data_IF_176125938697
#
_entry.id   IF_176125938697
#
_cell.length_a   1.000
_cell.length_b   1.000
_cell.length_c   1.000
_cell.angle_alpha   90.00
_cell.angle_beta   90.00
_cell.angle_gamma   90.00
#
_symmetry.space_group_name_H-M   'P 1'
#
loop_
_entity.id
_entity.type
_entity.pdbx_description
1 polymer ?
#
# COMPACT_ATOMS: atom_id res chain seq x y z
N UNK A 1 -12.63 -11.25 39.42
CA UNK A 1 -11.59 -11.66 38.49
C UNK A 1 -12.35 -11.81 37.09
N UNK A 2 -11.54 -10.89 36.31
CA UNK A 2 -12.10 -10.28 34.73
C UNK A 2 -11.73 -11.27 33.96
N UNK A 3 -12.24 -12.43 33.50
CA UNK A 3 -11.72 -13.49 32.43
C UNK A 3 -11.55 -12.26 31.10
N UNK A 4 -10.18 -12.39 30.67
CA UNK A 4 -9.80 -11.59 29.55
C UNK A 4 -9.96 -12.42 28.22
N UNK A 5 -11.11 -12.32 28.34
CA UNK A 5 -11.16 -13.75 26.97
C UNK A 5 -9.90 -13.12 25.79
N UNK A 6 -10.20 -13.66 24.62
CA UNK A 6 -8.82 -13.27 23.76
C UNK A 6 -8.87 -12.06 23.21
N UNK A 7 -7.85 -11.11 22.78
CA UNK A 7 -7.69 -10.07 22.51
C UNK A 7 -8.30 -9.63 21.18
N UNK A 8 -8.66 -10.90 20.32
CA UNK A 8 -9.61 -10.83 18.96
C UNK A 8 -9.92 -12.31 19.22
N UNK A 9 -11.27 -12.34 18.28
CA UNK A 9 -11.92 -13.57 17.46
C UNK A 9 -11.12 -14.57 17.35
N UNK A 10 -11.19 -16.05 17.53
CA UNK A 10 -10.59 -17.05 16.85
C UNK A 10 -10.14 -16.90 15.68
N UNK A 11 -11.09 -16.31 14.86
CA UNK A 11 -11.27 -16.57 13.05
C UNK A 11 -10.85 -15.25 12.66
N UNK A 12 -10.39 -14.38 13.12
CA UNK A 12 -9.95 -13.14 13.17
C UNK A 12 -9.10 -12.71 12.15
N UNK A 13 -9.08 -11.92 10.87
CA UNK A 13 -8.20 -12.25 10.01
C UNK A 13 -8.21 -10.74 9.16
N UNK A 14 -7.01 -10.01 9.13
CA UNK A 14 -6.10 -9.08 9.06
C UNK A 14 -5.04 -8.96 7.30
N UNK A 15 -5.61 -8.44 6.43
CA UNK A 15 -4.61 -8.09 5.48
C UNK A 15 -3.48 -7.19 6.05
N UNK A 16 -2.13 -7.26 5.70
CA UNK A 16 -1.08 -6.82 5.43
C UNK A 16 -0.13 -6.25 4.00
N UNK A 17 -0.27 -5.03 3.73
CA UNK A 17 -0.05 -4.41 2.28
C UNK A 17 1.34 -4.08 2.79
N UNK A 18 2.53 -4.29 2.57
CA UNK A 18 3.99 -3.52 2.76
C UNK A 18 4.39 -2.81 1.37
N UNK A 19 4.99 -2.20 1.04
CA UNK A 19 5.59 -1.39 0.21
C UNK A 19 6.94 -1.37 0.69
N UNK A 20 7.42 -1.45 -0.39
CA UNK A 20 9.15 -1.83 -0.32
C UNK A 20 9.73 -0.78 -1.95
N UNK A 21 10.89 -0.04 -1.08
CA UNK A 21 11.38 1.10 -1.88
C UNK A 21 12.66 0.08 -3.57
N UNK A 22 11.93 -1.06 -3.27
CA UNK A 22 12.72 -1.59 -5.13
C UNK A 22 11.88 -2.62 -5.43
N UNK A 23 11.86 -2.72 -6.84
CA UNK A 23 10.91 -3.12 -7.55
C UNK A 23 11.54 -3.52 -8.98
N UNK A 24 12.93 -3.71 -9.10
CA UNK A 24 13.99 -4.27 -10.22
C UNK A 24 14.89 -5.57 -9.68
N UNK A 25 15.63 -5.35 -8.32
CA UNK A 25 16.07 -6.61 -8.07
C UNK A 25 15.17 -7.93 -7.42
N UNK A 26 14.79 -8.19 -8.08
CA UNK A 26 14.03 -9.79 -7.39
C UNK A 26 14.62 -10.18 -6.74
N UNK A 27 15.75 -11.07 -6.84
CA UNK A 27 16.08 -11.56 -5.46
C UNK A 27 15.92 -10.91 -4.14
N UNK A 28 16.58 -9.61 -4.70
CA UNK A 28 16.39 -8.95 -3.20
C UNK A 28 14.78 -9.00 -2.46
N UNK A 29 13.89 -8.48 -3.34
CA UNK A 29 12.21 -8.77 -3.11
C UNK A 29 11.84 -10.52 -2.57
N UNK A 30 12.66 -10.96 -3.56
CA UNK A 30 12.51 -12.75 -2.56
C UNK A 30 12.58 -12.93 -1.84
N UNK A 31 13.90 -12.49 -1.03
CA UNK A 31 14.48 -12.58 0.29
C UNK A 31 13.26 -11.75 1.09
N UNK A 32 12.82 -10.63 0.80
CA UNK A 32 12.22 -9.75 1.79
C UNK A 32 10.87 -10.46 1.85
N UNK A 33 10.39 -10.98 1.18
CA UNK A 33 8.74 -12.08 0.83
C UNK A 33 9.34 -13.27 1.56
N UNK A 34 10.45 -14.16 1.76
CA UNK A 34 11.07 -15.33 2.58
C UNK A 34 10.66 -14.87 4.06
N UNK A 35 11.11 -14.00 4.07
CA UNK A 35 11.38 -13.12 5.34
C UNK A 35 9.99 -13.41 6.49
N UNK A 36 8.47 -12.99 5.33
CA UNK A 36 7.62 -12.70 6.03
C UNK A 36 7.19 -14.04 6.24
N UNK A 37 7.40 -15.63 6.17
CA UNK A 37 7.22 -16.54 6.34
C UNK A 37 7.32 -16.99 7.41
N UNK A 38 5.84 -16.77 8.13
CA UNK A 38 5.32 -16.94 9.60
C UNK A 38 4.57 -17.79 9.83
N UNK A 39 4.08 -18.79 10.54
CA UNK A 39 2.98 -19.66 10.42
C UNK A 39 1.64 -19.27 10.84
N UNK A 40 0.61 -19.50 9.84
CA UNK A 40 -0.53 -18.73 9.63
C UNK A 40 -0.53 -17.62 9.45
N UNK A 41 0.70 -17.43 8.58
CA UNK A 41 0.53 -16.19 7.33
C UNK A 41 0.55 -16.80 6.08
N UNK A 42 -0.20 -16.42 5.23
CA UNK A 42 -0.24 -17.01 3.76
C UNK A 42 -0.07 -15.82 2.90
N UNK A 43 0.85 -15.99 1.80
CA UNK A 43 0.86 -14.91 0.90
C UNK A 43 0.16 -15.01 -0.41
N UNK A 44 -0.30 -13.70 -0.62
CA UNK A 44 -1.58 -13.84 -1.74
C UNK A 44 -1.41 -12.95 -3.30
N UNK A 45 -0.41 -11.94 -3.13
CA UNK A 45 0.41 -11.46 -4.17
C UNK A 45 1.50 -10.35 -3.96
N UNK A 46 1.96 -10.33 -4.77
CA UNK A 46 3.28 -9.70 -4.82
C UNK A 46 3.41 -8.90 -6.42
N UNK A 47 3.86 -7.71 -6.86
CA UNK A 47 3.94 -7.11 -8.17
C UNK A 47 5.08 -5.80 -7.67
N UNK A 48 5.99 -6.36 -8.53
CA UNK A 48 7.26 -5.63 -8.56
C UNK A 48 7.08 -4.32 -10.31
N UNK A 49 7.38 -3.25 -9.44
CA UNK A 49 6.66 -1.97 -10.73
C UNK A 49 8.11 -1.77 -10.77
N UNK A 50 8.69 -1.92 -12.03
CA UNK A 50 10.39 -1.07 -12.90
C UNK A 50 9.94 0.13 -13.26
N UNK A 51 8.85 0.75 -13.13
CA UNK A 51 9.29 1.79 -12.89
C UNK A 51 8.98 2.96 -12.38
N UNK A 52 8.14 2.85 -11.38
CA UNK A 52 8.10 3.29 -10.16
C UNK A 52 9.26 2.47 -8.72
N UNK A 53 9.76 1.70 -9.78
CA UNK A 53 10.96 1.15 -8.60
C UNK A 53 10.31 0.91 -7.43
N UNK A 54 9.37 0.15 -7.00
CA UNK A 54 8.83 -0.02 -5.73
C UNK A 54 8.04 -1.46 -6.25
N UNK A 55 7.99 -1.99 -4.91
CA UNK A 55 7.27 -3.71 -4.52
C UNK A 55 6.09 -3.22 -3.86
N UNK A 56 5.04 -4.08 -4.20
CA UNK A 56 3.81 -4.22 -3.02
C UNK A 56 3.62 -5.89 -2.84
N UNK A 57 3.57 -6.46 -1.37
CA UNK A 57 3.37 -7.72 -1.08
C UNK A 57 2.02 -7.44 -0.31
N UNK A 58 1.37 -8.61 -0.40
CA UNK A 58 -0.44 -8.76 0.25
C UNK A 58 -0.09 -9.82 0.46
N UNK A 59 -0.26 -9.88 2.09
CA UNK A 59 -0.54 -11.04 3.12
C UNK A 59 -1.39 -11.13 3.62
N UNK A 60 -2.06 -12.06 4.51
CA UNK A 60 -3.09 -12.21 5.33
C UNK A 60 -2.72 -13.24 6.61
N UNK A 61 -3.48 -13.42 7.19
CA UNK A 61 -3.26 -14.49 8.45
C UNK A 61 -3.89 -13.91 9.60
N UNK A 62 -3.75 -14.87 10.66
CA UNK A 62 -3.81 -14.02 12.31
C UNK A 62 -3.50 -12.77 12.86
N UNK A 63 -4.23 -12.03 13.48
CA UNK A 63 -3.16 -10.63 13.71
C UNK A 63 -1.84 -10.47 14.30
N UNK A 64 -1.81 -11.73 15.09
CA UNK A 64 0.09 -11.64 15.75
C UNK A 64 0.89 -12.19 14.99
N UNK A 65 0.61 -13.15 14.01
CA UNK A 65 1.27 -13.97 12.64
C UNK A 65 1.75 -12.59 12.23
N UNK A 66 0.91 -11.67 11.32
CA UNK A 66 0.53 -10.85 10.57
C UNK A 66 1.57 -10.13 10.62
N UNK A 67 1.24 -9.12 12.23
CA UNK A 67 1.99 -8.53 13.37
C UNK A 67 3.75 -9.04 12.87
N UNK A 68 4.55 -10.10 13.10
CA UNK A 68 5.56 -10.18 12.79
C UNK A 68 5.98 -10.68 11.79
N UNK A 69 5.22 -11.35 10.77
CA UNK A 69 5.58 -10.95 9.72
C UNK A 69 6.30 -9.97 8.82
N UNK A 70 5.03 -8.71 9.29
CA UNK A 70 5.36 -7.50 8.88
C UNK A 70 6.76 -7.30 9.40
N UNK A 71 7.08 -6.99 10.68
CA UNK A 71 8.39 -6.45 11.20
C UNK A 71 9.61 -6.99 10.57
N UNK A 72 9.10 -8.35 10.38
CA UNK A 72 10.66 -9.74 9.58
C UNK A 72 10.93 -8.76 8.52
N UNK A 73 9.67 -8.27 7.77
CA UNK A 73 10.25 -7.77 6.32
C UNK A 73 10.48 -6.10 6.21
N UNK A 74 10.40 -5.77 7.72
CA UNK A 74 10.68 -4.64 7.42
C UNK A 74 12.43 -4.45 8.19
N UNK A 75 12.78 -5.27 8.50
CA UNK A 75 14.34 -5.52 9.02
C UNK A 75 15.34 -6.34 7.72
N UNK A 76 14.58 -7.41 6.89
CA UNK A 76 14.62 -7.70 5.50
C UNK A 76 15.16 -6.60 4.78
N UNK A 77 13.81 -5.43 4.27
CA UNK A 77 13.99 -4.45 3.67
C UNK A 77 15.10 -3.89 4.00
N UNK A 78 15.58 -3.24 5.44
CA UNK A 78 16.71 -2.51 6.16
C UNK A 78 18.05 -2.55 5.48
N UNK A 79 18.30 -4.06 5.47
CA UNK A 79 19.43 -4.69 5.25
C UNK A 79 19.83 -5.12 3.65
N UNK A 80 18.50 -5.31 2.97
CA UNK A 80 18.45 -5.20 1.39
C UNK A 80 18.65 -4.01 0.10
N UNK A 81 17.65 -2.91 1.29
CA UNK A 81 17.90 -1.83 0.20
C UNK A 81 18.60 -0.59 1.05
N UNK A 82 19.00 0.13 -0.10
CA UNK A 82 19.88 1.00 0.24
C UNK A 82 18.79 2.63 -0.33
N UNK A 83 18.31 3.22 0.48
CA UNK A 83 17.87 4.40 -0.27
C UNK A 83 18.93 5.68 -1.07
N UNK A 84 19.86 5.63 -0.45
CA UNK A 84 21.48 6.56 -0.45
C UNK A 84 21.45 6.49 -2.24
N UNK A 85 20.98 5.05 -2.60
CA UNK A 85 21.12 4.89 -3.82
C UNK A 85 19.45 4.07 -4.94
N UNK A 86 18.86 4.06 -4.16
CA UNK A 86 17.74 4.15 -5.08
C UNK A 86 17.40 5.25 -6.08
N UNK A 87 16.78 4.80 -6.73
CA UNK A 87 15.52 5.85 -7.42
C UNK A 87 14.61 5.14 -8.04
N UNK A 88 13.39 6.21 -8.05
CA UNK A 88 12.05 5.66 -7.95
C UNK A 88 11.24 7.03 -8.34
N UNK A 89 10.18 7.08 -9.40
CA UNK A 89 9.39 7.91 -9.45
C UNK A 89 8.62 8.48 -8.32
N UNK A 90 7.89 7.29 -7.60
CA UNK A 90 6.84 6.56 -6.64
C UNK A 90 7.50 7.74 -4.91
N UNK A 91 6.93 8.27 -4.58
CA UNK A 91 7.57 9.11 -3.45
C UNK A 91 7.73 7.70 -1.97
N UNK A 92 8.61 8.04 -1.76
CA UNK A 92 9.33 7.32 -0.60
C UNK A 92 9.58 7.38 0.50
N UNK A 93 9.57 7.11 2.08
CA UNK A 93 10.77 7.74 2.62
C UNK A 93 11.40 6.57 3.63
N UNK A 94 11.05 5.49 3.11
CA UNK A 94 12.28 4.03 3.88
C UNK A 94 12.19 2.59 2.88
N UNK A 95 13.42 1.74 2.67
CA UNK A 95 13.23 0.70 2.65
C UNK A 95 11.77 -0.27 2.54
N UNK A 96 11.79 -0.22 3.34
CA UNK A 96 10.38 -0.88 4.17
C UNK A 96 9.46 0.75 4.06
N UNK A 97 8.87 1.02 3.00
CA UNK A 97 8.11 2.30 2.69
C UNK A 97 7.23 2.40 3.52
N UNK A 98 5.69 1.97 3.75
CA UNK A 98 4.21 1.89 4.38
C UNK A 98 3.96 0.24 4.60
N UNK A 99 3.78 -0.10 5.84
CA UNK A 99 3.18 -1.05 6.37
C UNK A 99 2.02 -0.54 6.61
N UNK A 100 0.76 -1.30 6.18
CA UNK A 100 -0.72 -1.16 6.55
C UNK A 100 -1.12 -2.40 6.77
N UNK A 101 -1.99 -2.03 7.76
CA UNK A 101 -2.98 -3.21 8.56
C UNK A 101 -4.01 -3.02 8.13
N UNK A 102 -4.78 -3.83 6.98
CA UNK A 102 -6.17 -3.72 7.10
C UNK A 102 -7.42 -5.09 7.70
N UNK A 103 -8.60 -4.75 7.91
CA UNK A 103 -9.59 -5.43 9.27
C UNK A 103 -9.81 -6.39 7.72
N UNK A 104 -9.91 -7.55 7.90
CA UNK A 104 -10.89 -7.91 6.62
C UNK A 104 -12.13 -9.38 7.26
N UNK A 105 -11.94 -9.85 8.62
CA UNK A 105 -12.77 -10.87 9.66
C UNK A 105 -12.49 -10.72 11.04
N UNK A 106 -13.73 -10.25 12.18
CA UNK A 106 -13.40 -10.39 13.33
C UNK A 106 -12.56 -9.69 13.85
N UNK A 107 -12.05 -8.75 13.44
CA UNK A 107 -11.66 -7.42 14.04
C UNK A 107 -11.80 -6.41 13.45
N UNK A 108 -11.91 -5.13 14.62
CA UNK A 108 -11.83 -3.67 14.00
C UNK A 108 -10.99 -2.83 13.40
N UNK A 109 -11.39 -2.01 12.69
CA UNK A 109 -9.82 -0.88 12.40
C UNK A 109 -9.05 -0.41 13.36
N UNK A 110 -9.60 0.13 14.72
CA UNK A 110 -9.28 0.23 16.25
C UNK A 110 -8.02 -0.79 16.48
N UNK A 111 -8.71 -2.13 16.46
CA UNK A 111 -7.71 -2.71 17.06
C UNK A 111 -6.51 -3.44 16.13
N UNK A 112 -6.91 -3.02 14.45
CA UNK A 112 -5.99 -3.17 13.48
C UNK A 112 -4.53 -1.79 13.78
N UNK A 113 -5.40 -0.29 14.22
CA UNK A 113 -4.54 0.41 14.90
C UNK A 113 -3.67 0.32 16.08
N UNK A 114 -4.00 -0.59 16.94
CA UNK A 114 -3.36 -0.91 17.76
C UNK A 114 -2.02 -2.00 17.30
N UNK A 115 -2.12 -2.92 17.26
CA UNK A 115 -1.01 -3.80 16.23
C UNK A 115 -0.40 -2.94 15.48
N UNK A 116 -1.13 -1.93 14.44
CA UNK A 116 0.03 -0.89 14.01
C UNK A 116 1.02 -0.42 14.62
N UNK A 117 0.47 0.29 15.52
CA UNK A 117 1.32 0.67 16.90
C UNK A 117 2.55 -0.01 17.60
N UNK A 118 1.66 -1.22 17.65
CA UNK A 118 2.74 -2.17 18.44
C UNK A 118 3.84 -2.31 17.56
N UNK A 119 3.60 -2.83 16.15
CA UNK A 119 4.08 -3.33 15.27
C UNK A 119 5.19 -2.17 15.37
N UNK A 120 5.36 -0.94 15.27
CA UNK A 120 6.04 0.29 15.15
C UNK A 120 6.96 0.33 16.12
N UNK A 121 6.98 0.18 17.47
CA UNK A 121 7.48 -0.04 18.45
C UNK A 121 8.67 -1.13 18.10
N UNK A 122 8.39 -2.45 17.62
CA UNK A 122 8.96 -3.51 17.58
C UNK A 122 10.19 -3.40 16.64
N UNK A 123 10.06 -2.59 15.11
CA UNK A 123 10.45 -2.02 14.28
C UNK A 123 11.42 -1.64 14.89
N UNK A 124 11.09 -0.45 15.37
CA UNK A 124 12.18 0.19 16.13
C UNK A 124 13.49 -0.47 16.99
N UNK A 125 12.64 -1.53 17.88
CA UNK A 125 13.35 -1.91 18.79
C UNK A 125 14.07 -3.26 18.10
N UNK A 126 13.94 -3.53 17.30
CA UNK A 126 14.66 -4.93 16.73
C UNK A 126 15.72 -4.25 15.42
N UNK A 127 15.39 -3.18 14.91
CA UNK A 127 16.23 -2.86 13.76
C UNK A 127 16.54 -1.39 13.45
N UNK A 128 15.82 -0.70 14.67
CA UNK A 128 16.45 0.81 14.55
C UNK A 128 16.18 1.79 13.50
N UNK A 129 14.80 1.15 13.01
CA UNK A 129 14.25 1.99 12.12
C UNK A 129 13.13 2.74 12.65
N UNK A 130 13.08 4.52 12.13
CA UNK A 130 12.20 5.46 13.16
C UNK A 130 10.55 5.46 12.56
N UNK A 131 9.87 5.07 13.04
CA UNK A 131 8.48 5.21 12.78
C UNK A 131 7.77 6.23 13.01
N UNK A 132 6.99 6.41 11.49
CA UNK A 132 5.94 7.57 11.67
C UNK A 132 3.96 6.70 11.78
N UNK A 133 3.42 7.03 12.33
CA UNK A 133 2.05 6.54 12.43
C UNK A 133 1.15 7.18 11.39
N UNK A 134 0.14 6.58 10.86
CA UNK A 134 -0.69 7.13 9.76
C UNK A 134 -1.78 6.37 10.05
N UNK A 135 -2.84 7.28 9.21
CA UNK A 135 -4.31 7.15 9.32
C UNK A 135 -5.06 6.51 10.81
N UNK A 136 -5.65 5.38 11.03
CA UNK A 136 -6.48 4.92 12.30
C UNK A 136 -5.52 4.80 13.13
N UNK A 137 -3.87 4.81 12.94
CA UNK A 137 -2.84 4.77 13.81
C UNK A 137 -1.86 6.21 14.11
N UNK A 138 -2.06 7.00 13.39
CA UNK A 138 -1.95 8.51 13.70
C UNK A 138 -1.60 8.91 15.09
N UNK A 139 -0.61 8.97 15.54
CA UNK A 139 -0.31 9.75 17.25
C UNK A 139 -0.76 10.70 16.75
N UNK A 140 -0.96 11.59 15.63
CA UNK A 140 -0.99 13.54 15.36
C UNK A 140 -2.35 13.15 14.32
N UNK A 141 -2.92 14.36 14.21
CA UNK A 141 -3.75 14.86 13.30
C UNK A 141 -3.12 15.00 11.75
N UNK A 142 -2.21 15.75 12.05
CA UNK A 142 -0.98 16.32 11.03
C UNK A 142 -0.68 14.70 10.53
N UNK A 143 -0.77 14.11 10.67
CA UNK A 143 0.00 12.68 10.10
C UNK A 143 -0.95 11.30 9.72
N UNK A 144 -2.65 11.96 9.97
CA UNK A 144 -3.32 10.71 9.78
C UNK A 144 -3.23 10.58 8.10
N UNK A 145 -2.78 11.53 6.96
CA UNK A 145 -2.74 11.48 5.49
C UNK A 145 -1.07 11.05 5.52
N UNK A 146 -1.01 9.68 4.88
CA UNK A 146 0.36 9.50 4.58
C UNK A 146 1.57 10.25 3.41
N UNK A 147 0.72 11.01 2.38
CA UNK A 147 1.22 12.16 1.54
C UNK A 147 1.91 13.28 2.57
N UNK A 148 1.01 13.76 4.00
CA UNK A 148 2.22 14.69 4.65
C UNK A 148 3.33 14.07 5.36
N UNK A 149 3.08 13.16 6.12
CA UNK A 149 4.28 12.05 6.32
C UNK A 149 5.64 11.91 5.57
N UNK A 150 4.82 11.52 3.96
CA UNK A 150 5.96 11.31 3.22
C UNK A 150 6.23 12.61 2.69
N UNK A 151 6.18 13.86 2.69
CA UNK A 151 6.45 15.26 2.28
C UNK A 151 7.72 15.68 2.18
N UNK A 152 8.31 15.51 1.26
CA UNK A 152 9.75 15.89 1.02
C UNK A 152 10.52 14.70 0.32
N UNK A 153 10.05 13.47 0.62
CA UNK A 153 10.40 11.90 0.38
C UNK A 153 11.65 11.55 0.95
N UNK A 154 12.56 10.99 0.94
CA UNK A 154 13.82 10.70 2.37
C UNK A 154 15.05 11.74 1.89
N UNK A 155 15.02 12.23 1.06
CA UNK A 155 16.31 13.17 1.41
C UNK A 155 15.51 14.78 1.56
N UNK A 156 14.23 15.06 1.64
CA UNK A 156 14.06 16.40 2.23
C UNK A 156 13.54 15.87 3.80
N UNK A 157 12.65 14.63 4.12
CA UNK A 157 13.00 13.94 5.20
C UNK A 157 13.84 13.95 5.90
N UNK A 158 14.87 13.62 5.74
CA UNK A 158 16.13 13.32 6.50
C UNK A 158 16.99 14.81 6.78
N UNK A 159 16.41 15.64 5.78
CA UNK A 159 16.84 17.41 6.30
C UNK A 159 15.70 17.95 7.46
N UNK A 160 15.05 17.40 7.43
CA UNK A 160 13.76 18.27 8.01
C UNK A 160 13.95 18.01 9.19
N UNK A 161 13.93 16.65 9.42
CA UNK A 161 13.98 15.98 11.07
C UNK A 161 14.65 16.57 11.81
N UNK A 162 15.92 16.82 11.27
CA UNK A 162 16.87 17.56 12.10
C UNK A 162 16.88 19.09 12.69
N UNK A 163 16.14 20.06 11.77
CA UNK A 163 15.81 21.50 11.96
C UNK A 163 14.35 21.46 12.32
N UNK A 164 13.22 20.62 12.15
CA UNK A 164 12.24 21.08 12.59
C UNK A 164 11.65 19.63 13.32
N UNK A 165 11.22 19.83 14.46
CA UNK A 165 11.32 18.98 16.34
C UNK A 165 9.46 18.59 15.37
N UNK A 166 8.40 19.39 14.84
CA UNK A 166 7.51 19.02 14.61
C UNK A 166 7.72 17.83 13.54
N UNK A 167 8.37 17.72 12.37
CA UNK A 167 8.49 16.57 11.59
C UNK A 167 9.42 15.43 11.99
N UNK A 168 9.97 15.48 13.11
CA UNK A 168 10.63 14.43 13.85
C UNK A 168 9.28 12.71 13.75
N UNK A 169 10.20 11.93 14.25
CA UNK A 169 9.13 10.21 13.73
C UNK A 169 8.49 10.22 15.26
N UNK A 170 7.43 9.44 15.33
CA UNK A 170 6.85 9.16 16.05
C UNK A 170 7.61 8.20 17.22
N UNK A 171 8.50 7.29 16.86
CA UNK A 171 8.97 6.55 17.69
C UNK A 171 10.33 6.18 16.86
N UNK A 172 11.60 5.98 17.59
CA UNK A 172 13.10 6.66 17.12
C UNK A 172 13.33 7.63 16.11
N UNK A 173 14.36 8.51 16.91
CA UNK A 173 14.88 9.27 16.24
C UNK A 173 15.59 10.88 17.06
N UNK A 174 15.78 11.69 17.32
CA UNK A 174 15.00 12.32 16.17
C UNK A 174 15.53 11.97 14.44
N UNK A 175 16.89 11.56 13.87
CA UNK A 175 17.76 11.22 13.30
C UNK A 175 16.89 10.21 12.19
N UNK A 176 16.81 10.06 10.79
CA UNK A 176 16.21 8.83 9.88
C UNK A 176 17.18 7.61 10.18
N UNK A 177 17.04 6.51 9.76
CA UNK A 177 18.03 5.38 9.52
C UNK A 177 18.95 5.52 8.69
N UNK A 178 20.42 5.60 8.27
CA UNK A 178 21.07 5.83 7.14
C UNK A 178 20.91 5.94 6.33
N UNK A 179 20.27 4.54 5.91
CA UNK A 179 20.33 3.58 4.52
C UNK A 179 18.38 3.30 4.34
N UNK A 180 17.97 2.32 5.48
CA UNK A 180 16.56 2.21 5.10
C UNK A 180 15.77 3.53 5.37
N UNK A 181 16.02 4.34 5.83
CA UNK A 181 15.22 5.97 6.27
C UNK A 181 14.06 5.88 7.50
N UNK A 182 12.81 5.65 7.14
CA UNK A 182 11.56 5.34 8.06
C UNK A 182 10.50 4.92 7.43
N UNK A 183 10.04 4.16 8.76
CA UNK A 183 8.65 3.36 8.00
C UNK A 183 7.32 3.97 8.56
N UNK A 184 6.37 4.12 7.32
CA UNK A 184 5.04 4.30 7.70
C UNK A 184 4.28 3.74 8.00
N UNK A 185 3.66 3.32 9.27
CA UNK A 185 3.01 2.08 9.93
C UNK A 185 1.74 2.75 10.11
N UNK A 186 0.71 1.97 9.68
CA UNK A 186 -0.98 2.44 9.97
C UNK A 186 -1.91 1.31 9.76
N UNK A 187 -3.47 1.54 10.11
CA UNK A 187 -4.30 1.13 10.28
C UNK A 187 -4.99 1.28 8.87
N UNK A 188 -5.78 0.75 8.15
CA UNK A 188 -6.76 1.80 7.39
C UNK A 188 -7.88 0.19 6.81
N UNK A 189 -9.25 1.38 6.02
CA UNK A 189 -9.86 0.47 5.27
C UNK A 189 -9.36 -0.08 4.10
N UNK A 190 -9.85 -1.16 3.83
CA UNK A 190 -9.20 -1.72 2.00
C UNK A 190 -9.45 -1.22 1.31
N UNK A 191 -7.95 -0.45 0.42
CA UNK A 191 -7.90 0.23 -0.73
C UNK A 191 -7.98 -0.63 -1.91
N UNK A 192 -8.52 -0.03 -2.79
CA UNK A 192 -8.41 -0.51 -3.98
C UNK A 192 -7.45 0.36 -5.07
N UNK A 193 -6.83 -0.29 -5.46
CA UNK A 193 -5.25 0.56 -6.20
C UNK A 193 -6.12 0.16 -7.64
N UNK A 194 -6.32 1.30 -8.33
CA UNK A 194 -6.77 1.42 -9.87
C UNK A 194 -6.72 2.05 -10.70
N UNK A 195 -5.64 1.90 -11.75
CA UNK A 195 -4.98 2.90 -12.85
C UNK A 195 -6.03 2.21 -13.80
N UNK A 196 -6.18 4.08 -14.98
CA UNK A 196 -6.69 4.33 -16.07
C UNK A 196 -5.72 4.47 -17.36
N UNK A 197 -5.70 3.79 -17.93
CA UNK A 197 -4.65 4.28 -19.10
C UNK A 197 -5.61 5.06 -20.11
N UNK A 198 -5.25 6.52 -20.83
CA UNK A 198 -5.67 6.90 -21.94
C UNK A 198 -5.56 6.97 -22.85
N UNK A 199 -6.41 6.60 -24.16
CA UNK A 199 -5.72 7.01 -26.04
C UNK A 199 -5.04 7.74 -26.38
N UNK A 200 -4.22 8.59 -25.12
CA UNK A 200 -3.13 9.57 -25.55
C UNK A 200 -1.96 10.14 -24.45
N UNK A 201 -0.90 10.35 -25.14
CA UNK A 201 0.23 10.62 -24.35
C UNK A 201 -0.11 11.83 -23.67
N UNK A 202 -1.20 12.39 -23.54
CA UNK A 202 -0.45 13.64 -22.84
C UNK A 202 -1.02 13.54 -21.23
N UNK A 203 0.17 13.55 -20.93
CA UNK A 203 -0.46 13.44 -19.18
C UNK A 203 -0.98 15.02 -18.54
N UNK A 204 -0.51 15.94 -19.30
CA UNK A 204 -1.13 17.14 -18.64
C UNK A 204 -2.82 16.86 -18.51
N UNK A 205 -4.07 16.05 -19.85
CA UNK A 205 -5.48 15.41 -19.67
C UNK A 205 -5.16 14.70 -18.49
N UNK A 206 -4.39 13.97 -18.18
CA UNK A 206 -4.43 12.98 -17.01
C UNK A 206 -4.44 13.57 -15.47
N UNK A 207 -3.62 14.36 -15.69
CA UNK A 207 -3.35 15.58 -14.34
C UNK A 207 -4.84 16.36 -14.01
N UNK A 208 -5.62 16.72 -15.32
CA UNK A 208 -6.56 17.50 -15.03
C UNK A 208 -7.57 16.45 -14.60
N UNK A 209 -8.25 15.37 -15.03
CA UNK A 209 -8.53 14.68 -14.88
C UNK A 209 -8.68 14.43 -13.33
N UNK A 210 -7.43 13.84 -12.67
CA UNK A 210 -7.08 13.44 -11.43
C UNK A 210 -7.25 14.48 -10.46
N UNK A 211 -6.95 15.52 -10.45
CA UNK A 211 -6.95 16.98 -9.99
C UNK A 211 -8.82 16.66 -9.32
N UNK A 212 -10.04 16.70 -10.94
CA UNK A 212 -11.56 16.82 -10.69
C UNK A 212 -12.31 15.38 -10.15
N UNK A 213 -11.83 14.07 -10.08
CA UNK A 213 -11.84 13.34 -9.77
C UNK A 213 -11.39 12.90 -8.49
N UNK A 214 -10.52 13.54 -7.69
CA UNK A 214 -9.75 13.00 -6.41
C UNK A 214 -10.71 14.00 -5.54
N UNK A 215 -10.54 13.71 -3.66
CA UNK A 215 -11.35 14.05 -3.11
C UNK A 215 -11.12 15.65 -2.96
N UNK A 216 -9.62 15.37 -2.79
CA UNK A 216 -8.67 16.66 -2.18
C UNK A 216 -9.48 18.18 -3.68
N UNK A 217 -9.78 17.86 -4.61
CA UNK A 217 -10.17 18.43 -5.80
C UNK A 217 -11.71 18.98 -5.66
N UNK A 218 -12.10 18.09 -5.01
CA UNK A 218 -13.69 18.55 -4.66
C UNK A 218 -14.24 17.21 -5.16
N UNK A 219 -13.70 15.99 -5.84
CA UNK A 219 -14.17 15.11 -6.50
C UNK A 219 -14.77 13.91 -5.68
N UNK A 220 -14.74 12.88 -5.94
CA UNK A 220 -15.48 11.79 -5.20
C UNK A 220 -14.88 11.46 -4.06
N UNK A 221 -15.52 11.53 -2.55
CA UNK A 221 -15.30 11.43 -1.39
C UNK A 221 -14.50 9.57 -0.97
N UNK A 222 -13.40 9.86 -0.71
CA UNK A 222 -12.47 9.13 -0.20
C UNK A 222 -11.48 8.35 -1.53
N UNK A 223 -11.41 9.31 -2.51
CA UNK A 223 -10.34 8.92 -3.87
C UNK A 223 -9.30 9.79 -4.31
N UNK A 224 -8.10 9.36 -3.95
CA UNK A 224 -6.91 9.35 -4.12
C UNK A 224 -6.27 9.46 -5.75
N UNK A 225 -6.45 10.30 -6.57
CA UNK A 225 -5.50 10.18 -7.72
C UNK A 225 -4.48 11.08 -8.37
N UNK A 226 -3.95 10.81 -8.84
CA UNK A 226 -2.40 11.15 -9.63
C UNK A 226 -2.72 11.13 -11.29
N UNK A 227 -2.09 12.31 -11.95
CA UNK A 227 -1.71 11.77 -13.26
C UNK A 227 -0.44 11.71 -13.50
N UNK A 228 -0.14 10.34 -14.02
CA UNK A 228 1.02 10.23 -14.30
C UNK A 228 1.27 9.63 -15.78
N UNK A 229 2.61 9.47 -16.13
CA UNK A 229 3.20 8.84 -17.93
C UNK A 229 3.96 7.44 -17.61
N UNK A 230 3.27 6.65 -18.01
CA UNK A 230 3.95 5.34 -17.84
C UNK A 230 4.00 4.80 -19.41
N UNK A 231 5.15 4.63 -19.32
CA UNK A 231 5.33 3.91 -20.89
C UNK A 231 5.22 4.36 -22.56
N UNK A 232 4.88 5.73 -22.30
CA UNK A 232 4.42 6.79 -22.94
C UNK A 232 2.86 7.07 -23.38
N UNK A 233 2.37 6.29 -22.47
CA UNK A 233 0.70 6.69 -21.99
C UNK A 233 0.62 7.38 -21.03
N UNK A 234 -0.56 8.12 -21.28
CA UNK A 234 -1.17 8.95 -19.69
C UNK A 234 -1.82 8.14 -19.13
N UNK A 235 -1.74 8.20 -17.99
CA UNK A 235 -2.65 7.34 -16.70
C UNK A 235 -2.78 7.99 -16.02
N UNK A 236 -4.52 8.20 -15.10
CA UNK A 236 -4.82 8.31 -14.19
C UNK A 236 -4.68 7.56 -13.01
N UNK A 237 -3.95 7.07 -12.16
CA UNK A 237 -3.51 6.38 -11.30
C UNK A 237 -4.38 6.74 -9.71
N UNK A 238 -5.07 5.36 -9.64
CA UNK A 238 -6.09 6.22 -8.09
C UNK A 238 -6.08 4.75 -7.09
N UNK A 239 -6.32 5.50 -6.03
CA UNK A 239 -6.73 4.69 -4.92
C UNK A 239 -8.22 5.47 -4.14
N UNK A 240 -9.24 3.99 -4.09
CA UNK A 240 -10.13 3.92 -3.48
C UNK A 240 -10.39 3.73 -2.41
N UNK A 241 -10.13 4.45 -1.05
CA UNK A 241 -9.93 4.20 0.23
C UNK A 241 -11.05 3.64 0.98
N UNK A 242 -12.14 3.73 0.47
CA UNK A 242 -13.21 3.36 1.11
C UNK A 242 -14.67 2.74 0.00
N UNK A 243 -14.62 1.97 -0.81
CA UNK A 243 -15.38 1.07 -1.39
C UNK A 243 -16.79 1.10 -1.38
N UNK A 244 -16.86 1.19 0.19
CA UNK A 244 -18.22 0.86 0.69
C UNK A 244 -19.41 2.46 0.25
N UNK A 245 -19.03 2.99 0.56
CA UNK A 245 -19.24 4.44 0.27
C UNK A 245 -18.80 4.98 -0.93
N UNK A 246 -18.27 4.80 -1.86
CA UNK A 246 -17.86 4.96 -3.49
C UNK A 246 -17.49 3.60 -4.09
N UNK A 247 -18.24 3.13 -5.37
CA UNK A 247 -17.97 2.49 -5.87
C UNK A 247 -16.92 2.55 -6.97
N UNK A 248 -16.04 1.74 -7.46
CA UNK A 248 -15.15 1.23 -8.26
C UNK A 248 -15.89 1.59 -9.75
N UNK A 249 -17.02 1.65 -10.33
CA UNK A 249 -17.95 1.93 -11.11
C UNK A 249 -18.19 3.15 -11.17
N UNK A 250 -18.72 4.07 -10.04
CA UNK A 250 -18.37 5.33 -10.08
C UNK A 250 -17.71 6.57 -10.54
N UNK A 251 -16.21 5.84 -9.51
CA UNK A 251 -15.52 6.30 -9.64
C UNK A 251 -14.66 6.38 -11.59
N UNK A 252 -15.23 5.45 -12.26
CA UNK A 252 -14.34 4.93 -13.31
C UNK A 252 -15.51 5.68 -14.43
N UNK A 253 -16.72 5.74 -13.77
CA UNK A 253 -17.92 6.96 -14.69
C UNK A 253 -17.25 7.86 -14.77
N UNK A 254 -16.63 8.61 -13.79
CA UNK A 254 -16.73 10.25 -13.50
C UNK A 254 -15.33 10.20 -14.40
N UNK A 255 -14.69 8.88 -14.57
CA UNK A 255 -13.34 9.43 -14.94
C UNK A 255 -13.65 9.13 -16.05
N UNK A 256 -14.60 8.46 -17.36
CA UNK A 256 -14.91 8.19 -18.20
C UNK A 256 -15.67 10.00 -18.91
N UNK A 257 -16.06 10.26 -18.16
CA UNK A 257 -16.76 11.67 -18.43
C UNK A 257 -15.99 12.59 -18.71
N UNK A 258 -14.52 12.50 -17.63
CA UNK A 258 -14.32 13.63 -17.79
C UNK A 258 -13.01 13.33 -18.45
N UNK A 259 -12.68 12.15 -19.33
CA UNK A 259 -11.80 11.96 -20.38
C UNK A 259 -12.37 12.89 -21.28
N UNK A 260 -13.59 12.45 -21.77
CA UNK A 260 -14.28 12.66 -22.93
C UNK A 260 -14.04 14.07 -23.41
N UNK A 261 -14.87 15.11 -22.09
CA UNK A 261 -14.82 16.54 -21.72
C UNK A 261 -13.65 16.93 -22.18
N UNK A 262 -11.87 16.42 -22.22
CA UNK A 262 -10.67 16.88 -22.10
C UNK A 262 -10.26 16.38 -23.67
N UNK A 263 -11.26 15.31 -24.76
CA UNK A 263 -11.16 15.09 -25.69
C UNK A 263 -10.47 13.62 -25.91
N UNK A 264 -9.75 13.02 -24.79
CA UNK A 264 -9.66 11.37 -24.81
C UNK A 264 -10.51 10.65 -24.20
N UNK A 265 -10.21 8.98 -24.17
CA UNK A 265 -11.38 8.04 -23.75
C UNK A 265 -9.99 6.86 -22.94
N UNK A 266 -10.76 6.47 -21.49
CA UNK A 266 -9.76 5.06 -21.06
C UNK A 266 -10.06 4.34 -21.89
N UNK A 267 -8.90 3.36 -21.82
CA UNK A 267 -8.68 2.42 -22.91
C UNK A 267 -8.29 1.20 -22.90
N UNK A 268 -7.53 1.21 -21.61
CA UNK A 268 -6.96 0.15 -20.34
C UNK A 268 -7.32 0.62 -18.92
N UNK A 269 -7.64 -0.38 -17.95
CA UNK A 269 -7.32 -0.26 -16.94
C UNK A 269 -6.71 -1.71 -16.18
N UNK A 270 -5.98 -1.50 -15.05
CA UNK A 270 -5.17 -2.09 -14.22
C UNK A 270 -5.65 -1.91 -12.60
N UNK A 271 -5.48 -3.55 -12.64
CA UNK A 271 -5.79 -3.39 -10.91
C UNK A 271 -4.05 -3.80 -10.02
N UNK A 272 -3.71 -2.82 -9.00
CA UNK A 272 -2.84 -3.37 -8.68
C UNK A 272 -2.87 -3.93 -7.03
N UNK A 273 -2.68 -4.79 -6.64
CA UNK A 273 -3.18 -5.84 -5.65
C UNK A 273 -4.60 -6.69 -5.78
N UNK A 274 -5.20 -6.96 -4.88
CA UNK A 274 -6.00 -7.73 -4.79
C UNK A 274 -7.57 -6.59 -4.76
N UNK A 275 -8.92 -7.15 -4.58
CA UNK A 275 -10.07 -6.39 -4.87
C UNK A 275 -11.12 -7.59 -3.97
N UNK A 276 -11.67 -6.63 -2.94
CA UNK A 276 -12.50 -7.47 -2.70
C UNK A 276 -14.00 -8.26 -3.50
N UNK A 277 -14.53 -9.12 -2.91
CA UNK A 277 -15.84 -9.92 -3.58
C UNK A 277 -17.25 -8.98 -3.58
N UNK A 278 -16.87 -7.58 -2.66
CA UNK A 278 -18.06 -6.74 -2.49
C UNK A 278 -17.91 -5.59 -3.23
N UNK A 279 -16.52 -5.24 -3.68
CA UNK A 279 -16.33 -4.30 -5.07
C UNK A 279 -15.97 -5.05 -6.40
N UNK A 280 -16.31 -6.05 -6.59
CA UNK A 280 -16.60 -7.21 -7.84
C UNK A 280 -16.67 -6.68 -8.93
N UNK A 281 -17.34 -5.86 -9.55
CA UNK A 281 -18.40 -5.76 -10.41
C UNK A 281 -18.59 -5.91 -12.01
N UNK A 282 -18.95 -7.85 -11.69
CA UNK A 282 -18.29 -8.75 -13.08
C UNK A 282 -18.47 -8.52 -14.29
N UNK A 283 -19.55 -7.38 -14.35
CA UNK A 283 -20.15 -7.20 -15.85
C UNK A 283 -19.99 -5.92 -16.04
N UNK A 284 -19.37 -4.54 -15.47
CA UNK A 284 -18.72 -3.54 -15.97
C UNK A 284 -18.34 -3.24 -16.90
N UNK A 285 -18.16 -2.32 -17.51
CA UNK A 285 -17.56 -1.58 -18.23
C UNK A 285 -15.43 -1.80 -17.75
N UNK A 286 -15.50 -1.24 -16.32
CA UNK A 286 -14.26 -1.05 -16.27
C UNK A 286 -13.36 -2.17 -15.89
N UNK A 287 -14.48 -3.55 -15.38
CA UNK A 287 -13.41 -4.46 -15.16
C UNK A 287 -13.36 -5.61 -16.51
N UNK A 288 -14.01 -5.65 -17.99
CA UNK A 288 -13.81 -5.63 -19.24
C UNK A 288 -12.22 -4.70 -19.60
N UNK A 289 -12.13 -3.43 -19.40
CA UNK A 289 -11.34 -2.95 -19.58
C UNK A 289 -9.54 -3.20 -18.42
N UNK A 290 -10.03 -4.17 -17.48
CA UNK A 290 -8.83 -4.84 -16.54
C UNK A 290 -7.48 -5.39 -18.07
N UNK A 291 -6.67 -5.56 -18.08
CA UNK A 291 -5.71 -6.15 -18.44
C UNK A 291 -5.09 -6.96 -17.23
N UNK A 292 -5.32 -7.88 -18.51
CA UNK A 292 -4.85 -9.82 -17.53
C UNK A 292 -5.56 -10.02 -16.20
N UNK A 293 -6.50 -9.50 -16.03
CA UNK A 293 -7.26 -9.48 -14.91
C UNK A 293 -8.29 -11.02 -14.95
N UNK A 294 -7.44 -11.93 -14.10
CA UNK A 294 -8.50 -13.28 -13.77
C UNK A 294 -8.65 -12.67 -11.97
N UNK A 295 -10.20 -13.17 -11.99
CA UNK A 295 -10.67 -12.99 -10.65
C UNK A 295 -10.73 -13.55 -9.45
N UNK A 296 -9.99 -15.23 -9.81
CA UNK A 296 -9.76 -16.33 -8.99
C UNK A 296 -8.28 -15.85 -8.19
N UNK A 297 -7.38 -15.13 -8.98
CA UNK A 297 -6.11 -14.30 -8.65
C UNK A 297 -6.19 -13.18 -8.09
N UNK A 298 -7.69 -12.47 -8.80
CA UNK A 298 -7.66 -11.04 -7.85
C UNK A 298 -8.53 -10.78 -7.30
N UNK A 299 -9.28 -11.08 -6.95
CA UNK A 299 -10.69 -11.24 -5.74
C UNK A 299 -10.19 -11.60 -4.50
N UNK A 300 -10.09 -10.93 -3.06
CA UNK A 300 -9.37 -11.31 -2.40
C UNK A 300 -9.55 -12.55 -1.70
N UNK A 301 -10.80 -12.67 -1.45
CA UNK A 301 -11.53 -13.73 -0.91
C UNK A 301 -11.32 -15.27 -1.69
N UNK A 302 -11.61 -15.18 -2.93
CA UNK A 302 -10.94 -16.31 -3.92
C UNK A 302 -9.30 -16.56 -3.61
N UNK A 303 -8.29 -15.36 -3.65
CA UNK A 303 -6.89 -16.05 -3.44
C UNK A 303 -6.36 -16.23 -1.94
N UNK A 304 -7.57 -15.57 -0.77
CA UNK A 304 -8.03 -16.61 0.33
C UNK A 304 -7.75 -18.11 0.31
N UNK A 305 -8.27 -18.86 -0.29
CA UNK A 305 -8.66 -19.76 -0.71
C UNK A 305 -7.26 -20.39 -1.67
N UNK A 306 -6.87 -19.88 -1.91
CA UNK A 306 -5.72 -20.46 -3.37
C UNK A 306 -4.64 -19.84 -3.17
N UNK A 307 -3.85 -19.34 -1.75
CA UNK A 307 -2.76 -18.53 -1.47
C UNK A 307 -1.55 -18.79 -2.35
N UNK A 308 -0.81 -18.15 -2.67
CA UNK A 308 0.70 -18.09 -3.91
C UNK A 308 1.51 -19.16 -2.52
N UNK A 309 2.67 -19.76 -3.59
CA UNK A 309 3.54 -20.65 -2.76
C UNK A 309 4.90 -19.45 -2.54
N UNK A 310 5.31 -19.70 -0.98
CA UNK A 310 6.87 -18.81 -0.49
C UNK A 310 7.77 -18.54 -1.71
N UNK A 311 7.74 -17.58 -2.38
CA UNK A 311 9.44 -18.04 -2.99
C UNK A 311 10.72 -18.56 -2.00
N UNK A 312 11.04 -19.90 -3.02
CA UNK A 312 12.20 -20.65 -2.48
C UNK A 312 12.01 -21.91 -1.80
N UNK A 313 10.28 -21.89 -1.83
CA UNK A 313 9.66 -23.44 -1.06
C UNK A 313 9.80 -24.28 -1.47
N UNK A 314 10.25 -24.51 -2.89
CA UNK A 314 10.80 -25.67 -3.58
C UNK A 314 12.37 -26.08 -3.85
N UNK A 315 13.11 -25.44 -3.16
CA UNK A 315 14.64 -25.34 -2.91
C UNK A 315 15.73 -26.32 -2.15
N UNK A 316 14.29 -26.82 -1.29
CA UNK A 316 14.87 -27.58 -0.28
C UNK A 316 14.28 -29.05 -0.60
N UNK A 317 15.08 -29.66 -1.42
CA UNK A 317 14.71 -31.18 -1.50
C UNK A 317 16.24 -31.78 -1.99
#
# INVERSE_FOLDING_TARGET
MTSSGPLFEPDALIECVPNFSEGKDEQAIHRIITAMAVEGVQLLDYSLDHDHNRSVVTIAGSPAAVQEAAIRAAGAAAELIDLTRQQGVHPRIGAADVIPFVPIRGISLEQCALIARQAGREVWRRYGIPVYFYEAAAARPDRAQLEEVRRGQFEGLREAVRNEPARRPDVGGPELHPTAGAVAIGARKFLIAYNLYLDTPDVGIARAIAREVRHSGGGLHGVKALGVLVNGEAQVTMNVTDFTRVSVGEVFALVKQKAQAHGAAPIRGELIGLIPEAAYERESEWVRLLHQFDPDQKVLERRLARPIAWPGAGQQA
#
